data_IF_083562851154
#
_entry.id   IF_083562851154
#
_cell.length_a   1.000
_cell.length_b   1.000
_cell.length_c   1.000
_cell.angle_alpha   90.00
_cell.angle_beta   90.00
_cell.angle_gamma   90.00
#
_symmetry.space_group_name_H-M   'P 1'
#
loop_
_entity.id
_entity.type
_entity.pdbx_description
1 polymer ?
#
# COMPACT_ATOMS: atom_id res chain seq x y z
N UNK A 1 -2.83 10.23 0.91
CA UNK A 1 -3.98 10.21 1.68
C UNK A 1 -3.85 8.54 2.04
N UNK A 2 -3.73 7.39 1.31
CA UNK A 2 -3.52 5.80 2.10
C UNK A 2 -2.95 6.21 2.99
N UNK A 3 -1.71 6.44 3.60
CA UNK A 3 -0.97 6.90 4.70
C UNK A 3 -1.51 7.15 5.76
N UNK A 4 -2.05 8.42 5.66
CA UNK A 4 -3.10 8.97 6.83
C UNK A 4 -4.38 8.35 7.35
N UNK A 5 -5.00 7.62 6.15
CA UNK A 5 -5.99 6.95 6.48
C UNK A 5 -5.66 5.52 7.29
N UNK A 6 -4.69 4.87 6.92
CA UNK A 6 -3.90 3.87 7.54
C UNK A 6 -3.52 3.98 9.32
N UNK A 7 -2.88 5.41 9.30
CA UNK A 7 -2.18 5.81 10.65
C UNK A 7 -3.66 6.30 11.55
N UNK A 8 -4.16 7.17 10.96
CA UNK A 8 -5.32 7.39 11.67
C UNK A 8 -6.65 5.91 11.68
N UNK A 9 -6.71 4.97 11.23
CA UNK A 9 -7.30 3.86 11.29
C UNK A 9 -6.78 2.76 12.19
N UNK A 10 -5.06 3.14 12.48
CA UNK A 10 -4.87 2.16 13.62
C UNK A 10 -4.92 2.72 14.69
N UNK A 11 -5.55 4.25 15.07
CA UNK A 11 -5.19 4.85 16.13
C UNK A 11 -6.96 4.74 16.59
N UNK A 12 -7.68 4.98 15.61
CA UNK A 12 -8.98 5.67 15.72
C UNK A 12 -9.96 4.46 16.31
N UNK A 13 -9.78 3.33 16.09
CA UNK A 13 -10.56 2.09 16.39
C UNK A 13 -9.92 2.00 17.83
N UNK A 14 -9.09 1.32 18.39
CA UNK A 14 -8.31 1.56 19.95
C UNK A 14 -9.13 2.27 20.47
N UNK A 15 -8.72 3.68 19.92
CA UNK A 15 -9.17 4.92 20.87
C UNK A 15 -11.29 4.94 21.43
N UNK A 16 -11.84 4.43 20.26
CA UNK A 16 -13.02 4.21 20.19
C UNK A 16 -13.38 3.19 21.94
N UNK A 17 -12.67 1.74 21.52
CA UNK A 17 -13.20 0.89 22.10
C UNK A 17 -13.05 1.48 23.74
N UNK A 18 -11.64 2.06 23.63
CA UNK A 18 -11.10 3.00 25.08
C UNK A 18 -12.26 3.24 25.49
N UNK A 19 -13.02 4.72 24.83
CA UNK A 19 -14.06 5.27 25.02
C UNK A 19 -15.63 4.58 25.11
N UNK A 20 -15.81 3.33 25.17
CA UNK A 20 -16.38 2.63 25.84
C UNK A 20 -17.53 1.82 24.51
N UNK A 21 -17.21 2.02 23.63
CA UNK A 21 -17.53 1.54 21.92
C UNK A 21 -17.47 0.17 21.77
N UNK A 22 -18.74 -0.72 21.52
CA UNK A 22 -18.37 -1.71 21.30
C UNK A 22 -17.17 -2.04 19.78
N UNK A 23 -16.13 -3.14 20.01
CA UNK A 23 -15.26 -3.64 18.95
C UNK A 23 -15.67 -3.30 17.75
N UNK A 24 -17.01 -4.10 17.46
CA UNK A 24 -17.65 -4.19 15.80
C UNK A 24 -17.96 -3.09 15.78
N UNK A 25 -18.53 -2.18 16.87
CA UNK A 25 -19.42 -0.56 16.34
C UNK A 25 -17.94 0.51 16.22
N UNK A 26 -16.84 -0.02 16.82
CA UNK A 26 -15.80 1.44 16.73
C UNK A 26 -15.40 0.74 15.22
N UNK A 27 -14.77 -0.38 14.79
CA UNK A 27 -14.54 -0.68 13.67
C UNK A 27 -15.40 0.15 12.47
N UNK A 28 -16.76 -0.47 12.51
CA UNK A 28 -17.53 0.24 11.73
C UNK A 28 -16.83 1.78 11.12
N UNK A 29 -17.52 2.36 12.25
CA UNK A 29 -16.91 4.03 12.59
C UNK A 29 -15.85 4.24 12.34
N UNK A 30 -14.93 3.68 12.68
CA UNK A 30 -13.73 4.14 11.77
C UNK A 30 -13.36 3.50 10.44
N UNK A 31 -14.21 2.39 9.59
CA UNK A 31 -14.20 2.62 8.24
C UNK A 31 -15.40 3.39 7.49
N UNK A 32 -16.12 4.41 8.27
CA UNK A 32 -16.96 5.05 7.80
C UNK A 32 -16.64 6.66 7.80
N UNK A 33 -15.18 7.30 8.94
CA UNK A 33 -15.03 7.97 8.39
C UNK A 33 -13.97 7.80 7.63
N UNK A 34 -13.33 7.08 7.43
CA UNK A 34 -12.36 6.66 5.87
C UNK A 34 -13.01 7.07 4.89
N UNK A 35 -14.24 6.14 4.67
CA UNK A 35 -15.10 6.42 3.28
C UNK A 35 -15.14 8.21 3.28
N UNK A 36 -15.71 8.71 4.22
CA UNK A 36 -16.12 10.01 4.27
C UNK A 36 -14.90 10.85 3.91
N UNK A 37 -13.83 10.86 4.00
CA UNK A 37 -12.77 11.38 4.21
C UNK A 37 -11.68 11.30 2.27
N UNK A 38 -12.28 9.78 2.06
CA UNK A 38 -11.96 10.09 0.26
C UNK A 38 -13.04 10.42 -0.61
N UNK A 39 -14.42 10.72 0.32
CA UNK A 39 -15.22 11.17 -0.21
C UNK A 39 -14.77 13.04 -0.60
N UNK A 40 -13.99 13.20 0.09
CA UNK A 40 -14.07 14.55 0.47
C UNK A 40 -13.02 14.83 -0.44
N UNK A 41 -11.81 13.76 -0.28
CA UNK A 41 -10.84 14.09 -0.91
C UNK A 41 -11.02 14.16 -2.47
N UNK A 42 -12.21 13.04 -3.20
CA UNK A 42 -12.61 13.34 -4.55
C UNK A 42 -13.21 14.77 -4.99
N UNK A 43 -13.66 15.09 -3.80
CA UNK A 43 -14.69 16.08 -4.54
C UNK A 43 -13.21 17.58 -4.32
N UNK A 44 -12.67 17.62 -3.57
CA UNK A 44 -11.24 18.35 -3.42
C UNK A 44 -10.48 18.24 -4.63
N UNK A 45 -9.94 16.69 -5.36
CA UNK A 45 -9.57 16.59 -6.43
C UNK A 45 -10.29 17.21 -7.30
N UNK A 46 -11.26 16.78 -7.56
CA UNK A 46 -12.36 17.35 -8.78
C UNK A 46 -12.86 19.06 -8.78
N UNK A 47 -12.40 19.77 -7.87
CA UNK A 47 -12.62 21.22 -7.41
C UNK A 47 -10.91 21.84 -7.99
N UNK A 48 -9.92 21.32 -7.38
CA UNK A 48 -8.70 21.42 -7.16
C UNK A 48 -8.01 21.34 -8.73
N UNK A 49 -8.75 20.10 -9.46
CA UNK A 49 -7.76 19.45 -10.76
C UNK A 49 -8.32 20.87 -11.42
N UNK A 50 -7.28 21.71 -12.55
CA UNK A 50 -7.63 22.21 -13.50
C UNK A 50 -8.22 21.44 -14.81
N UNK A 51 -9.39 21.75 -15.31
CA UNK A 51 -10.14 20.98 -16.35
C UNK A 51 -9.00 20.99 -17.41
N UNK A 52 -8.39 19.94 -17.59
CA UNK A 52 -7.34 19.76 -18.64
C UNK A 52 -7.80 19.86 -19.73
N UNK A 53 -6.97 20.50 -20.70
CA UNK A 53 -7.37 20.95 -21.92
C UNK A 53 -7.95 19.62 -22.79
N UNK A 54 -8.75 19.59 -23.37
CA UNK A 54 -9.23 17.99 -24.25
C UNK A 54 -8.51 18.21 -25.49
N UNK A 55 -7.52 16.98 -24.77
CA UNK A 55 -6.55 16.75 -26.20
C UNK A 55 -7.42 16.83 -27.16
N UNK A 56 -7.05 16.87 -29.10
CA UNK A 56 -7.78 16.38 -29.39
C UNK A 56 -8.28 14.86 -29.55
N UNK A 57 -9.61 14.72 -29.88
CA UNK A 57 -10.50 13.73 -29.82
C UNK A 57 -9.72 12.76 -31.05
N UNK A 58 -8.67 11.81 -30.62
CA UNK A 58 -7.98 10.99 -31.83
C UNK A 58 -9.54 10.18 -31.44
N UNK A 59 -9.59 9.49 -32.70
CA UNK A 59 -11.09 8.38 -32.49
C UNK A 59 -10.01 7.01 -31.51
N UNK A 60 -10.11 7.16 -30.25
CA UNK A 60 -9.81 6.22 -29.94
C UNK A 60 -10.58 4.37 -30.03
N UNK A 61 -9.66 3.75 -30.81
CA UNK A 61 -10.26 2.41 -30.76
C UNK A 61 -10.84 1.68 -29.59
N UNK A 62 -11.86 1.08 -29.97
CA UNK A 62 -12.74 0.50 -28.88
C UNK A 62 -12.35 -0.16 -27.87
N UNK A 63 -12.47 0.08 -26.39
CA UNK A 63 -12.14 -0.54 -25.22
C UNK A 63 -11.30 -2.31 -25.46
N UNK A 64 -12.05 -3.09 -26.33
CA UNK A 64 -12.29 -4.04 -26.82
C UNK A 64 -10.86 -4.21 -27.22
N UNK A 65 -10.71 -3.69 -28.27
CA UNK A 65 -9.56 -3.84 -29.02
C UNK A 65 -7.92 -3.06 -28.57
N UNK A 66 -8.50 -2.35 -27.82
CA UNK A 66 -7.42 -1.68 -26.98
C UNK A 66 -6.89 -3.22 -26.42
N UNK A 67 -7.54 -3.65 -24.99
CA UNK A 67 -7.43 -4.40 -24.53
C UNK A 67 -6.74 -5.53 -25.42
N UNK A 68 -7.10 -6.22 -26.24
CA UNK A 68 -6.83 -6.93 -27.28
C UNK A 68 -5.03 -6.80 -27.98
N UNK A 69 -5.48 -5.83 -28.08
CA UNK A 69 -3.68 -5.41 -28.98
C UNK A 69 -2.59 -5.05 -27.83
N UNK A 70 -2.80 -4.58 -26.47
CA UNK A 70 -1.82 -4.44 -25.12
C UNK A 70 -1.65 -6.22 -25.03
N UNK A 71 -2.36 -7.03 -24.97
CA UNK A 71 -2.27 -8.53 -24.48
C UNK A 71 -1.16 -9.10 -25.81
N UNK A 72 -1.57 -8.80 -26.93
CA UNK A 72 -0.72 -9.01 -28.59
C UNK A 72 0.09 -8.55 -28.54
N UNK A 73 0.82 -7.24 -28.19
CA UNK A 73 1.98 -6.91 -27.34
C UNK A 73 2.61 -7.10 -26.30
N UNK A 74 2.07 -7.42 -25.68
CA UNK A 74 2.62 -8.02 -24.30
C UNK A 74 3.16 -9.64 -24.53
N UNK A 75 2.62 -10.36 -25.61
CA UNK A 75 3.39 -11.46 -26.08
C UNK A 75 4.33 -11.37 -27.05
N UNK A 76 4.07 -10.09 -27.81
CA UNK A 76 5.43 -10.25 -29.21
C UNK A 76 6.43 -9.34 -28.07
N UNK A 77 6.37 -8.69 -27.86
CA UNK A 77 7.39 -7.50 -26.90
C UNK A 77 7.84 -7.88 -25.65
N UNK A 78 9.02 -8.73 -25.22
CA UNK A 78 9.47 -8.84 -24.02
C UNK A 78 9.49 -8.17 -22.92
N UNK A 79 9.50 -6.41 -23.42
CA UNK A 79 9.80 -5.73 -22.46
C UNK A 79 8.45 -5.00 -21.72
N UNK A 80 7.45 -5.60 -22.58
CA UNK A 80 6.15 -5.31 -22.74
C UNK A 80 5.50 -6.33 -21.55
N UNK A 81 6.16 -7.28 -21.79
CA UNK A 81 5.72 -8.60 -20.95
C UNK A 81 5.79 -8.73 -19.83
N UNK A 82 7.19 -8.20 -19.13
CA UNK A 82 8.26 -7.97 -17.99
C UNK A 82 7.59 -6.63 -17.52
N UNK A 83 7.14 -5.52 -17.52
CA UNK A 83 6.59 -4.71 -17.59
C UNK A 83 4.87 -5.10 -16.55
N UNK A 84 4.41 -5.51 -17.17
CA UNK A 84 3.51 -6.33 -17.26
C UNK A 84 3.20 -7.57 -15.99
N UNK A 85 4.47 -8.11 -15.79
CA UNK A 85 4.63 -9.08 -14.77
C UNK A 85 5.08 -8.27 -13.45
N UNK A 86 6.14 -7.28 -13.62
CA UNK A 86 6.20 -6.57 -12.90
C UNK A 86 4.95 -6.01 -11.95
N UNK A 87 4.25 -5.37 -12.79
CA UNK A 87 2.74 -4.46 -12.41
C UNK A 87 2.08 -5.61 -11.23
N UNK A 88 1.77 -6.75 -11.79
CA UNK A 88 1.01 -8.17 -11.39
C UNK A 88 1.72 -8.32 -10.16
N UNK A 89 3.34 -8.54 -9.96
CA UNK A 89 3.67 -9.05 -8.50
C UNK A 89 3.73 -8.11 -7.62
N UNK A 90 4.17 -6.27 -8.18
CA UNK A 90 3.60 -5.22 -7.73
C UNK A 90 2.46 -5.03 -6.86
N UNK A 91 1.59 -5.29 -7.44
CA UNK A 91 0.04 -5.19 -6.87
C UNK A 91 0.03 -6.48 -5.60
N UNK A 92 0.06 -8.01 -5.98
CA UNK A 92 0.47 -8.61 -5.03
C UNK A 92 0.86 -8.29 -4.16
N UNK A 93 2.05 -8.29 -4.18
CA UNK A 93 3.23 -8.02 -3.32
C UNK A 93 1.97 -6.68 -2.14
N UNK A 94 1.97 -5.38 -2.47
CA UNK A 94 0.89 -4.65 -1.83
C UNK A 94 0.09 -5.37 -0.75
N UNK A 95 -0.92 -6.51 -1.17
CA UNK A 95 -2.02 -6.89 -0.73
C UNK A 95 -1.59 -7.77 0.36
N UNK A 96 -0.09 -8.81 -0.22
CA UNK A 96 0.16 -9.78 0.25
C UNK A 96 1.03 -9.14 1.84
N UNK A 97 1.91 -7.97 1.84
CA UNK A 97 2.43 -7.31 2.59
C UNK A 97 1.27 -6.62 3.79
N UNK A 98 0.45 -5.90 2.84
CA UNK A 98 -0.19 -4.95 4.34
C UNK A 98 -1.10 -6.25 4.61
N UNK A 99 -1.85 -7.30 4.14
CA UNK A 99 -2.56 -8.13 5.00
C UNK A 99 -2.29 -9.35 5.95
N UNK A 100 -0.95 -9.73 5.79
CA UNK A 100 0.32 -10.61 6.44
C UNK A 100 1.16 -9.74 7.73
N UNK A 101 1.62 -8.49 7.07
CA UNK A 101 2.44 -7.82 8.50
C UNK A 101 0.86 -7.32 9.58
N UNK A 102 -0.58 -6.85 8.87
CA UNK A 102 -0.95 -6.57 9.97
C UNK A 102 -1.72 -7.89 10.92
N UNK A 103 -1.89 -8.74 10.30
CA UNK A 103 -2.83 -10.07 10.66
C UNK A 103 -1.71 -10.78 11.70
N UNK A 104 -0.04 -10.61 11.22
CA UNK A 104 0.93 -10.95 12.17
C UNK A 104 1.52 -10.03 12.95
N UNK A 105 1.10 -8.94 13.07
CA UNK A 105 1.24 -8.31 14.35
C UNK A 105 0.02 -8.09 15.09
N UNK A 106 -1.09 -8.42 14.76
CA UNK A 106 -1.81 -8.96 15.23
C UNK A 106 -1.84 -9.91 16.21
N UNK A 107 -1.56 -10.91 15.83
CA UNK A 107 -1.24 -12.18 16.23
C UNK A 107 -0.37 -11.95 17.42
N UNK A 108 0.71 -11.28 16.95
CA UNK A 108 1.80 -11.34 17.92
C UNK A 108 1.58 -10.73 19.50
N UNK A 109 0.64 -9.56 19.11
CA UNK A 109 0.25 -9.23 20.24
C UNK A 109 -0.82 -9.60 20.64
N UNK A 110 -1.59 -10.34 20.38
CA UNK A 110 -2.74 -11.63 21.49
C UNK A 110 -1.96 -12.55 22.17
N UNK A 111 -1.36 -13.08 21.62
CA UNK A 111 -0.36 -13.96 22.28
C UNK A 111 0.98 -13.59 23.34
N UNK A 112 1.06 -11.60 22.95
CA UNK A 112 1.09 -11.47 24.37
C UNK A 112 0.71 -10.72 25.47
N UNK A 113 -0.82 -11.38 25.56
CA UNK A 113 -1.63 -10.64 26.15
C UNK A 113 -2.53 -9.35 25.74
N UNK A 114 -2.15 -9.11 24.50
CA UNK A 114 -3.28 -7.41 24.69
C UNK A 114 -4.60 -7.80 24.00
N UNK A 115 -5.32 -7.29 23.92
CA UNK A 115 -6.72 -7.06 23.52
C UNK A 115 -6.53 -7.29 22.01
N UNK A 116 -7.75 -7.39 21.50
CA UNK A 116 -7.81 -7.37 19.79
C UNK A 116 -7.52 -6.41 19.32
N UNK A 117 -8.14 -5.14 19.68
CA UNK A 117 -8.29 -4.03 19.40
C UNK A 117 -6.55 -3.36 19.15
N UNK A 118 -6.36 -3.42 20.44
CA UNK A 118 -4.86 -2.69 20.66
C UNK A 118 -3.89 -3.77 19.64
N UNK A 119 -3.92 -5.36 19.69
CA UNK A 119 -2.79 -5.53 18.90
C UNK A 119 -3.11 -5.39 17.36
N UNK A 120 -4.25 -5.39 16.85
CA UNK A 120 -4.99 -5.10 15.39
C UNK A 120 -4.10 -3.76 15.55
N UNK A 121 -4.01 -2.86 15.83
CA UNK A 121 -3.63 -1.27 16.13
C UNK A 121 -2.08 -1.49 15.65
N UNK A 122 -1.63 -1.88 16.70
CA UNK A 122 0.18 -2.15 16.69
C UNK A 122 0.58 -2.57 15.13
N UNK A 123 -0.06 -3.98 14.72
CA UNK A 123 -0.22 -4.08 13.67
C UNK A 123 -0.24 -3.57 12.51
N UNK A 124 -1.20 -2.33 12.62
CA UNK A 124 -1.65 -1.53 11.22
C UNK A 124 -0.40 -0.54 11.52
N UNK A 125 -0.10 0.13 12.85
CA UNK A 125 1.28 0.61 12.81
C UNK A 125 2.52 0.49 12.24
N UNK A 126 3.12 -1.16 11.93
CA UNK A 126 4.05 -1.34 11.60
C UNK A 126 3.95 -1.27 9.87
N UNK A 127 2.89 -1.45 9.15
CA UNK A 127 2.46 -1.63 8.04
C UNK A 127 2.41 -0.14 8.18
N UNK A 128 2.20 1.01 8.84
CA UNK A 128 2.12 2.74 8.36
C UNK A 128 3.50 2.69 8.16
N UNK A 129 4.43 2.31 9.14
CA UNK A 129 6.00 2.76 9.18
C UNK A 129 6.82 2.24 8.21
N UNK A 130 6.40 1.09 7.41
CA UNK A 130 7.10 0.73 6.08
C UNK A 130 6.78 1.02 5.18
N UNK A 131 5.15 1.60 5.02
CA UNK A 131 4.48 2.67 3.73
C UNK A 131 4.98 3.87 4.24
N UNK A 132 5.58 4.57 5.25
CA UNK A 132 6.25 6.14 5.24
C UNK A 132 7.66 6.04 4.65
N UNK A 133 8.50 4.65 5.29
CA UNK A 133 9.62 4.45 4.86
C UNK A 133 9.67 4.61 3.38
N UNK A 134 8.79 3.82 2.35
CA UNK A 134 8.32 3.67 1.07
C UNK A 134 8.08 4.89 0.33
N UNK A 135 7.56 6.10 1.14
CA UNK A 135 7.55 7.43 0.73
C UNK A 135 8.43 8.13 0.46
N UNK A 136 9.42 8.16 1.77
CA UNK A 136 10.59 8.69 1.48
C UNK A 136 11.69 8.09 0.75
N UNK A 137 11.48 7.11 0.44
CA UNK A 137 12.28 6.55 -0.62
C UNK A 137 12.40 6.60 -2.05
N UNK A 138 11.48 7.14 -2.29
CA UNK A 138 10.36 7.62 -3.72
C UNK A 138 11.12 8.90 -4.47
N UNK A 139 11.69 9.81 -3.39
CA UNK A 139 12.73 10.68 -4.10
C UNK A 139 14.06 10.38 -4.98
N UNK A 140 14.76 9.34 -4.34
CA UNK A 140 15.78 8.54 -4.77
C UNK A 140 15.68 7.58 -5.46
N UNK A 141 14.45 6.84 -5.89
CA UNK A 141 14.31 6.28 -6.73
C UNK A 141 14.06 7.06 -7.88
N UNK A 142 13.17 8.19 -8.20
CA UNK A 142 13.31 8.24 -8.84
C UNK A 142 14.44 9.20 -9.65
N UNK A 143 15.58 9.71 -9.23
CA UNK A 143 16.85 10.29 -9.56
C UNK A 143 17.85 8.97 -9.87
N UNK A 144 17.42 7.74 -9.29
CA UNK A 144 18.09 6.84 -9.52
C UNK A 144 17.19 6.00 -11.33
N UNK A 145 16.50 6.18 -11.38
CA UNK A 145 15.29 5.93 -12.53
C UNK A 145 15.93 6.75 -14.01
N UNK A 146 15.93 7.94 -13.08
CA UNK A 146 16.32 9.03 -14.47
C UNK A 146 17.72 9.10 -15.01
N UNK A 147 18.62 8.59 -13.85
CA UNK A 147 20.10 7.93 -14.58
C UNK A 147 20.14 6.75 -15.05
N UNK A 148 19.31 5.40 -14.55
CA UNK A 148 19.45 4.11 -15.51
C UNK A 148 18.73 4.23 -16.36
N UNK A 149 19.28 2.77 -16.89
CA UNK A 149 18.05 1.98 -18.04
C UNK A 149 17.14 1.79 -17.08
N UNK A 150 16.01 2.11 -17.92
CA UNK A 150 14.83 1.20 -17.07
C UNK A 150 14.37 -0.07 -16.90
N UNK A 151 15.07 -1.16 -17.38
CA UNK A 151 15.06 -2.04 -17.14
C UNK A 151 16.20 -2.41 -16.03
N UNK A 152 17.31 -2.08 -15.77
CA UNK A 152 18.00 -1.91 -14.89
C UNK A 152 17.59 -1.14 -13.51
N UNK A 153 16.39 -0.03 -13.94
CA UNK A 153 16.29 0.17 -12.21
C UNK A 153 14.78 -0.86 -12.06
N UNK A 154 14.38 -1.31 -12.85
CA UNK A 154 13.27 -2.46 -12.25
C UNK A 154 14.07 -3.61 -12.02
N UNK A 155 15.05 -3.93 -12.37
CA UNK A 155 15.95 -4.99 -11.67
C UNK A 155 16.33 -4.79 -10.38
N UNK A 156 16.64 -3.63 -10.22
CA UNK A 156 17.38 -2.92 -9.03
C UNK A 156 15.92 -3.24 -8.17
N UNK A 157 15.01 -2.41 -8.27
CA UNK A 157 14.29 -2.39 -7.34
C UNK A 157 13.54 -3.69 -6.74
N UNK A 158 13.22 -5.07 -7.60
CA UNK A 158 13.30 -5.98 -7.66
C UNK A 158 13.90 -7.44 -6.73
N UNK A 159 15.33 -6.78 -7.05
CA UNK A 159 16.35 -7.08 -5.93
C UNK A 159 16.01 -6.49 -4.33
N UNK A 160 16.09 -5.09 -4.66
CA UNK A 160 16.04 -4.81 -3.56
C UNK A 160 14.76 -5.36 -2.37
N UNK A 161 13.61 -5.07 -3.22
CA UNK A 161 12.38 -5.75 -2.48
C UNK A 161 12.68 -7.24 -2.40
N UNK A 162 13.26 -8.06 -2.78
CA UNK A 162 13.33 -9.69 -2.74
C UNK A 162 14.43 -9.48 -1.61
N UNK A 163 15.42 -9.14 -0.96
CA UNK A 163 16.32 -8.63 -0.22
C UNK A 163 15.67 -8.63 0.98
N UNK A 164 14.56 -7.41 0.72
CA UNK A 164 13.88 -7.03 1.99
C UNK A 164 12.60 -7.88 2.55
N UNK A 165 11.94 -8.63 1.64
CA UNK A 165 11.02 -10.24 2.20
C UNK A 165 12.15 -10.75 2.86
N UNK A 166 13.08 -11.72 2.24
CA UNK A 166 14.24 -12.54 2.60
C UNK A 166 14.30 -11.80 4.12
N UNK A 167 15.13 -10.81 4.42
CA UNK A 167 15.07 -10.26 6.12
C UNK A 167 13.78 -10.52 6.75
N UNK A 168 13.08 -10.64 6.81
CA UNK A 168 11.96 -10.54 7.55
C UNK A 168 11.99 -12.01 8.03
N UNK A 169 12.32 -12.75 7.24
CA UNK A 169 12.85 -14.36 7.95
C UNK A 169 13.62 -14.23 9.28
N UNK A 170 14.67 -13.34 9.50
CA UNK A 170 15.28 -12.87 10.75
C UNK A 170 14.55 -12.22 11.65
N UNK A 171 13.47 -11.93 11.38
CA UNK A 171 12.76 -11.08 12.43
C UNK A 171 11.91 -12.23 13.47
N UNK A 172 12.46 -12.29 14.44
CA UNK A 172 11.55 -12.65 15.41
C UNK A 172 10.07 -12.16 16.26
N UNK A 173 9.54 -13.32 16.82
CA UNK A 173 8.49 -11.94 17.79
C UNK A 173 8.94 -11.56 18.48
N UNK A 174 10.23 -11.77 19.63
CA UNK A 174 10.35 -10.93 20.71
C UNK A 174 11.19 -9.52 19.93
N UNK A 175 11.76 -9.60 18.53
CA UNK A 175 12.53 -7.99 18.55
C UNK A 175 10.76 -7.40 17.67
N UNK A 176 9.76 -7.43 17.33
CA UNK A 176 8.97 -7.30 16.90
C UNK A 176 8.06 -5.82 17.84
N UNK A 177 8.19 -6.13 19.19
CA UNK A 177 7.36 -5.78 20.24
C UNK A 177 8.34 -5.33 21.16
N UNK A 178 9.40 -5.57 21.44
CA UNK A 178 10.47 -5.07 22.18
C UNK A 178 11.80 -3.83 21.87
N UNK A 179 11.86 -3.93 20.42
CA UNK A 179 13.01 -3.03 19.91
C UNK A 179 11.76 -1.67 19.19
N UNK A 180 10.94 -1.75 19.51
CA UNK A 180 9.58 -0.49 18.83
C UNK A 180 9.00 0.18 19.78
N UNK A 181 9.35 0.07 21.86
CA UNK A 181 9.21 0.69 22.19
C UNK A 181 7.28 1.22 22.49
N UNK A 182 6.97 0.26 21.84
CA UNK A 182 5.11 0.51 21.97
C UNK A 182 4.30 -0.59 22.89
#
# INVERSE_FOLDING_TARGET
VVLVTVIFGARAAPALVEAGYDPLAATRITHAIVGVACIISGVIYYLGLMKGTPGKKEERPPFRELMFSGITEGIKNPRIALAYACGFVARGDQVILGTFTVLWGARVGIDSGLDYATASGKGALIFAIAGSASLLWLPVLGVVIDKMNRVGAIILCMTVAGIGYSSTYFVNEDTMFTQSGF
#
